data_IF_157544244708
#
_entry.id   IF_157544244708
#
_cell.length_a   1.000
_cell.length_b   1.000
_cell.length_c   1.000
_cell.angle_alpha   90.00
_cell.angle_beta   90.00
_cell.angle_gamma   90.00
#
_symmetry.space_group_name_H-M   'P 1'
#
loop_
_entity.id
_entity.type
_entity.pdbx_description
1 polymer ?
#
# COMPACT_ATOMS: atom_id res chain seq x y z
N UNK A 1 3.35 6.16 -38.16
CA UNK A 1 4.93 5.78 -38.28
C UNK A 1 4.17 4.85 -36.31
N UNK A 2 3.64 3.14 -36.67
CA UNK A 2 3.78 2.97 -35.21
C UNK A 2 5.30 2.60 -34.63
N UNK A 3 4.99 3.09 -33.19
CA UNK A 3 6.11 3.01 -32.43
C UNK A 3 5.75 1.80 -31.44
N UNK A 4 5.69 0.65 -31.83
CA UNK A 4 5.80 -0.45 -30.70
C UNK A 4 6.50 0.00 -29.59
N UNK A 5 6.46 0.31 -28.53
CA UNK A 5 7.10 0.22 -27.29
C UNK A 5 6.68 -1.05 -25.93
N UNK A 6 7.51 -1.85 -26.86
CA UNK A 6 7.66 -3.02 -25.91
C UNK A 6 9.34 -2.86 -25.09
N UNK A 7 9.12 -2.19 -24.07
CA UNK A 7 10.42 -2.01 -22.81
C UNK A 7 10.25 -2.60 -22.39
N UNK A 8 11.01 -4.31 -22.38
CA UNK A 8 11.67 -4.84 -21.26
C UNK A 8 13.10 -4.21 -21.26
N UNK A 9 13.02 -2.78 -20.08
CA UNK A 9 13.82 -2.57 -19.90
C UNK A 9 14.76 -3.47 -18.80
N UNK A 10 15.83 -4.02 -18.74
CA UNK A 10 16.93 -4.58 -18.04
C UNK A 10 17.38 -3.80 -17.24
N UNK A 11 16.54 -3.64 -16.02
CA UNK A 11 17.00 -2.89 -14.98
C UNK A 11 17.72 -3.55 -14.31
N UNK A 12 19.19 -3.84 -13.64
CA UNK A 12 20.38 -4.22 -13.32
C UNK A 12 19.39 -4.89 -11.39
N UNK A 13 19.15 -5.97 -11.15
CA UNK A 13 19.09 -6.38 -9.77
C UNK A 13 19.88 -5.56 -8.61
N UNK A 14 19.03 -4.38 -8.12
CA UNK A 14 20.39 -4.16 -6.63
C UNK A 14 20.26 -4.99 -6.26
N UNK A 15 21.63 -5.35 -5.67
CA UNK A 15 21.85 -6.38 -4.52
C UNK A 15 21.77 -5.88 -3.56
N UNK A 16 21.05 -6.89 -2.63
CA UNK A 16 20.46 -6.24 -1.35
C UNK A 16 19.99 -8.13 -0.98
N UNK A 17 20.73 -8.56 0.06
CA UNK A 17 19.91 -9.86 0.86
C UNK A 17 19.08 -9.78 0.86
N UNK A 18 17.91 -10.31 0.16
CA UNK A 18 16.85 -10.65 -0.20
C UNK A 18 16.57 -11.80 0.68
N UNK A 19 16.37 -11.73 1.69
CA UNK A 19 16.06 -13.18 2.91
C UNK A 19 14.07 -13.22 2.85
N UNK A 20 13.79 -14.11 1.86
CA UNK A 20 12.41 -14.17 2.11
C UNK A 20 11.95 -15.41 3.12
N UNK A 21 13.14 -15.81 4.03
CA UNK A 21 13.21 -16.97 4.45
C UNK A 21 13.81 -17.41 6.26
N UNK A 22 14.06 -15.78 6.37
CA UNK A 22 14.19 -15.38 7.99
C UNK A 22 12.81 -15.83 9.04
N UNK A 23 13.13 -16.41 10.62
CA UNK A 23 12.22 -17.22 10.62
C UNK A 23 11.39 -15.36 11.41
N UNK A 24 11.73 -14.59 11.34
CA UNK A 24 11.21 -13.62 11.40
C UNK A 24 10.00 -12.98 10.66
N UNK A 25 10.55 -12.79 9.15
CA UNK A 25 9.51 -12.16 8.25
C UNK A 25 8.06 -12.84 8.11
N UNK A 26 8.11 -14.00 8.31
CA UNK A 26 6.81 -14.75 8.80
C UNK A 26 6.19 -14.78 10.37
N UNK A 27 6.12 -13.67 11.30
CA UNK A 27 5.65 -13.93 12.50
C UNK A 27 4.48 -15.30 12.75
N UNK A 28 3.82 -15.79 11.71
CA UNK A 28 2.73 -16.69 12.02
C UNK A 28 1.48 -16.28 12.70
N UNK A 29 0.49 -16.74 13.37
CA UNK A 29 -0.99 -16.80 13.57
C UNK A 29 -1.06 -16.19 14.90
N UNK A 30 0.10 -16.69 15.90
CA UNK A 30 0.65 -16.05 17.38
C UNK A 30 1.02 -14.78 18.02
N UNK A 31 1.22 -13.59 16.96
CA UNK A 31 1.46 -12.50 17.22
C UNK A 31 0.69 -12.20 18.68
N UNK A 32 1.44 -12.42 19.57
CA UNK A 32 1.26 -11.31 20.80
C UNK A 32 1.81 -10.16 20.62
N UNK A 33 1.02 -9.06 20.26
CA UNK A 33 1.29 -7.37 19.82
C UNK A 33 2.88 -7.54 19.80
N UNK A 34 2.99 -7.18 18.27
CA UNK A 34 4.30 -6.46 18.01
C UNK A 34 3.55 -5.06 18.33
N UNK A 35 4.12 -3.89 18.82
CA UNK A 35 4.27 -2.94 19.20
C UNK A 35 2.98 -1.76 18.43
N UNK A 36 1.53 -1.98 18.98
CA UNK A 36 0.98 -1.35 18.10
C UNK A 36 1.25 0.13 18.07
N UNK A 37 1.54 0.83 17.15
CA UNK A 37 2.14 2.43 16.77
C UNK A 37 0.52 2.74 17.18
N UNK A 38 0.75 3.88 17.95
CA UNK A 38 -0.37 5.04 18.59
C UNK A 38 -1.08 5.52 17.07
N UNK A 39 -2.08 5.26 16.94
CA UNK A 39 -3.36 6.32 16.50
C UNK A 39 -2.96 7.79 16.19
N UNK A 40 -2.86 8.23 15.37
CA UNK A 40 -2.95 9.76 15.19
C UNK A 40 -4.30 9.53 14.49
N UNK A 41 -4.90 11.03 14.46
CA UNK A 41 -6.17 11.03 14.58
C UNK A 41 -7.21 10.93 13.69
N UNK A 42 -6.61 10.50 12.28
CA UNK A 42 -6.85 10.33 11.27
C UNK A 42 -6.87 9.22 10.07
N UNK A 43 -5.80 7.72 10.80
CA UNK A 43 -5.76 7.22 10.33
C UNK A 43 -5.70 5.10 11.04
N UNK A 44 -6.38 4.71 9.86
CA UNK A 44 -5.93 2.78 10.42
C UNK A 44 -4.89 2.54 11.14
N UNK A 45 -4.95 2.01 12.19
CA UNK A 45 -3.79 1.49 12.65
C UNK A 45 -2.83 0.62 12.06
N UNK A 46 -1.27 1.30 12.02
CA UNK A 46 -0.34 0.54 11.39
C UNK A 46 0.35 -0.16 12.12
N UNK A 47 0.49 -1.44 12.47
CA UNK A 47 1.54 -2.23 12.73
C UNK A 47 3.19 -1.94 12.64
N UNK A 48 4.09 -1.73 13.04
CA UNK A 48 5.42 -1.69 12.55
C UNK A 48 5.44 -3.29 13.43
N UNK A 49 6.92 -4.03 12.63
CA UNK A 49 7.41 -5.04 13.23
C UNK A 49 8.88 -5.30 12.33
N UNK A 50 10.01 -5.56 13.31
CA UNK A 50 11.50 -5.71 12.31
C UNK A 50 11.61 -7.10 11.11
N UNK A 51 11.51 -6.82 9.88
CA UNK A 51 11.59 -7.66 8.82
C UNK A 51 10.51 -8.68 8.50
N UNK A 52 8.93 -8.12 9.10
CA UNK A 52 8.01 -8.16 8.24
C UNK A 52 7.53 -8.04 7.42
N UNK A 53 7.25 -8.82 6.46
CA UNK A 53 6.74 -8.04 4.81
C UNK A 53 4.93 -7.86 4.97
N UNK A 54 4.97 -6.69 4.42
CA UNK A 54 3.91 -5.66 4.32
C UNK A 54 3.36 -6.21 3.04
N UNK A 55 1.73 -6.68 3.18
CA UNK A 55 1.05 -5.85 1.98
C UNK A 55 0.26 -4.48 2.35
N UNK A 56 0.53 -3.22 0.98
CA UNK A 56 0.32 -1.97 1.75
C UNK A 56 -0.77 -1.59 0.10
N UNK A 57 -1.44 -0.85 0.27
CA UNK A 57 -2.33 -0.05 -0.77
C UNK A 57 -2.66 1.59 -0.59
N UNK A 58 -1.76 1.81 -1.49
CA UNK A 58 -2.29 3.62 -1.42
C UNK A 58 -3.20 4.04 -2.55
N UNK A 59 -3.84 4.55 -2.29
CA UNK A 59 -5.03 4.82 -3.52
C UNK A 59 -4.90 6.62 -3.36
N UNK A 60 -5.56 7.24 -4.35
CA UNK A 60 -5.89 8.38 -5.20
C UNK A 60 -6.71 8.80 -3.92
N UNK A 61 -6.61 10.23 -3.70
CA UNK A 61 -7.41 11.33 -2.47
C UNK A 61 -9.13 10.88 -3.09
N UNK A 62 -9.79 10.97 -4.56
CA UNK A 62 -10.92 10.23 -4.97
C UNK A 62 -11.00 9.43 -5.38
N UNK A 63 -10.23 8.56 -5.38
CA UNK A 63 -10.87 6.76 -5.83
C UNK A 63 -11.91 6.11 -4.49
N UNK A 64 -12.28 7.00 -4.03
CA UNK A 64 -13.42 6.20 -2.94
C UNK A 64 -14.48 7.90 -3.10
N UNK A 65 -15.67 7.28 -3.14
CA UNK A 65 -17.01 8.32 -2.97
C UNK A 65 -16.90 9.07 -1.41
N UNK A 66 -17.18 10.51 -1.61
CA UNK A 66 -17.30 11.10 -0.37
C UNK A 66 -17.76 10.40 0.39
N UNK A 67 -19.41 10.03 0.13
CA UNK A 67 -20.63 9.77 1.39
C UNK A 67 -19.76 8.16 2.05
N UNK A 68 -19.49 7.58 1.51
CA UNK A 68 -18.44 5.91 1.75
C UNK A 68 -17.62 6.72 2.56
N UNK A 69 -16.45 7.25 2.51
CA UNK A 69 -15.32 7.95 3.45
C UNK A 69 -15.99 8.66 4.64
N UNK A 70 -17.07 9.38 4.86
CA UNK A 70 -17.77 9.90 5.68
C UNK A 70 -18.42 8.41 6.61
N UNK A 71 -19.01 7.25 6.10
CA UNK A 71 -19.61 6.76 6.74
C UNK A 71 -18.19 5.53 7.66
N UNK A 72 -17.50 5.34 6.95
CA UNK A 72 -16.10 4.88 7.74
C UNK A 72 -15.63 5.91 8.42
N UNK A 73 -15.88 7.15 8.73
CA UNK A 73 -15.15 8.26 9.51
C UNK A 73 -16.17 8.27 10.73
N UNK A 74 -17.36 7.98 10.38
CA UNK A 74 -17.84 8.06 11.59
C UNK A 74 -18.08 6.71 12.21
N UNK A 75 -17.87 5.54 11.36
CA UNK A 75 -17.57 4.12 12.21
C UNK A 75 -15.91 3.87 13.10
N UNK A 76 -15.39 4.11 12.55
CA UNK A 76 -14.05 5.04 13.58
C UNK A 76 -14.22 6.03 14.42
N UNK A 77 -14.27 6.98 14.37
CA UNK A 77 -14.85 8.17 15.68
C UNK A 77 -16.05 7.14 16.62
N UNK A 78 -16.76 6.58 16.54
CA UNK A 78 -17.51 5.68 17.37
C UNK A 78 -16.66 4.61 18.25
N UNK A 79 -15.98 3.77 17.70
CA UNK A 79 -14.99 3.27 18.22
C UNK A 79 -13.84 3.60 18.65
N UNK A 80 -13.24 4.57 18.54
CA UNK A 80 -12.17 5.81 19.47
C UNK A 80 -13.20 6.39 20.70
N UNK A 81 -14.05 6.59 20.26
CA UNK A 81 -14.90 7.03 21.31
C UNK A 81 -15.11 5.86 22.33
N UNK A 82 -15.26 5.22 22.32
CA UNK A 82 -15.80 4.07 23.14
C UNK A 82 -14.14 3.01 23.99
N UNK A 83 -13.45 2.99 22.79
CA UNK A 83 -11.63 2.75 23.55
C UNK A 83 -11.80 4.07 24.33
N UNK A 84 -11.48 5.17 24.03
CA UNK A 84 -10.56 6.13 25.15
C UNK A 84 -12.03 6.23 26.57
N UNK A 85 -13.46 6.24 26.14
CA UNK A 85 -14.39 6.15 27.41
C UNK A 85 -14.08 4.76 28.44
N UNK A 86 -13.70 3.40 27.82
CA UNK A 86 -13.10 2.63 28.32
C UNK A 86 -11.97 2.46 28.59
N UNK A 87 -10.96 3.40 28.61
CA UNK A 87 -10.23 4.07 28.80
C UNK A 87 -8.52 2.76 28.83
N UNK A 88 -9.14 1.89 27.45
CA UNK A 88 -8.14 0.44 27.18
C UNK A 88 -8.19 0.74 25.29
N UNK A 89 -6.90 -0.14 25.14
CA UNK A 89 -6.57 -0.39 23.88
C UNK A 89 -7.92 -1.07 22.85
N UNK A 90 -7.91 -0.59 21.91
CA UNK A 90 -8.63 -1.63 20.93
C UNK A 90 -8.40 -3.05 20.79
N UNK A 91 -9.85 -3.94 20.84
CA UNK A 91 -9.02 -5.71 20.80
C UNK A 91 -8.98 -5.84 19.36
N UNK A 92 -8.46 -6.87 19.41
CA UNK A 92 -7.96 -7.32 18.34
C UNK A 92 -9.37 -7.90 17.02
N UNK A 93 -10.47 -7.96 17.78
CA UNK A 93 -11.61 -8.12 17.10
C UNK A 93 -12.27 -7.05 16.62
N UNK A 94 -12.25 -5.32 17.13
CA UNK A 94 -12.67 -4.39 16.49
C UNK A 94 -11.51 -3.67 15.77
N UNK A 95 -10.06 -4.05 15.58
CA UNK A 95 -9.12 -3.98 14.85
C UNK A 95 -8.90 -4.78 13.62
N UNK A 96 -9.93 -5.95 13.56
CA UNK A 96 -10.32 -6.89 12.66
C UNK A 96 -11.59 -6.30 12.00
N UNK A 97 -12.07 -6.03 12.66
CA UNK A 97 -13.69 -5.08 11.89
C UNK A 97 -13.85 -4.08 11.08
N UNK A 98 -12.39 -3.37 11.91
CA UNK A 98 -12.33 -1.90 11.21
C UNK A 98 -11.06 -2.29 9.91
N UNK A 99 -10.56 -3.43 9.74
CA UNK A 99 -9.70 -3.66 8.58
C UNK A 99 -10.91 -4.50 7.32
N UNK A 100 -11.37 -5.22 8.14
CA UNK A 100 -12.70 -5.98 7.08
C UNK A 100 -13.75 -4.75 6.19
N UNK A 101 -14.29 -4.06 7.19
CA UNK A 101 -15.01 -3.38 7.09
C UNK A 101 -14.27 -1.86 5.49
N UNK A 102 -13.27 -2.04 6.12
CA UNK A 102 -12.02 -0.88 4.96
C UNK A 102 -11.85 -1.46 3.96
N UNK A 103 -11.10 -2.86 4.28
CA UNK A 103 -10.69 -3.71 2.95
C UNK A 103 -11.33 -4.20 1.78
N UNK A 104 -12.55 -5.08 2.04
CA UNK A 104 -13.52 -5.30 1.40
C UNK A 104 -14.14 -4.51 0.16
N UNK A 105 -14.64 -3.45 0.83
CA UNK A 105 -15.06 -2.36 0.38
C UNK A 105 -14.32 -1.07 -0.47
N UNK A 106 -13.34 -1.01 0.31
CA UNK A 106 -11.93 0.05 -0.96
C UNK A 106 -11.88 -1.26 -1.91
N UNK A 107 -11.72 -2.21 -1.75
CA UNK A 107 -11.05 -3.04 -3.42
C UNK A 107 -12.48 -2.78 -4.12
N UNK A 108 -13.15 -3.04 -4.07
CA UNK A 108 -14.09 -2.87 -4.49
C UNK A 108 -14.68 -1.49 -5.58
N UNK A 109 -14.36 -0.31 -4.91
CA UNK A 109 -14.32 1.18 -5.24
C UNK A 109 -12.91 1.00 -6.46
N UNK A 110 -11.98 0.85 -5.49
CA UNK A 110 -10.31 0.41 -6.55
C UNK A 110 -10.36 -0.09 -7.97
N UNK A 111 -11.41 -1.39 -7.85
CA UNK A 111 -11.28 -1.93 -9.20
C UNK A 111 -12.30 -1.76 -9.53
N UNK A 112 -13.68 -0.80 -9.15
CA UNK A 112 -14.42 -0.08 -10.28
C UNK A 112 -13.83 1.06 -10.99
N UNK A 113 -12.73 1.74 -10.64
CA UNK A 113 -11.49 2.49 -11.25
C UNK A 113 -12.49 3.86 -11.03
N UNK A 114 -12.78 3.80 -9.96
CA UNK A 114 -13.64 4.92 -9.27
C UNK A 114 -12.14 6.54 -9.28
N UNK A 115 -13.18 7.87 -9.73
CA UNK A 115 -12.29 8.69 -8.97
C UNK A 115 -11.24 9.26 -10.49
N UNK A 116 -10.49 10.01 -10.53
CA UNK A 116 -9.93 10.83 -11.68
C UNK A 116 -8.64 9.61 -12.29
N UNK A 117 -8.28 8.72 -11.74
CA UNK A 117 -7.20 8.04 -12.49
C UNK A 117 -6.09 8.42 -12.77
N UNK A 118 -5.39 9.44 -11.86
CA UNK A 118 -4.01 9.63 -12.13
C UNK A 118 -3.46 8.63 -12.59
N UNK A 119 -3.10 8.11 -11.86
CA UNK A 119 -1.94 6.85 -12.42
C UNK A 119 -2.06 6.38 -13.79
N UNK A 120 -3.29 6.38 -14.39
CA UNK A 120 -3.02 5.76 -15.69
C UNK A 120 -2.17 6.68 -16.90
N UNK A 121 -1.94 7.92 -16.44
CA UNK A 121 -0.90 8.64 -16.92
C UNK A 121 0.50 7.97 -17.04
N UNK A 122 1.06 7.67 -18.02
CA UNK A 122 2.34 7.06 -17.46
C UNK A 122 3.41 8.12 -16.87
N UNK A 123 3.45 9.23 -17.29
CA UNK A 123 4.04 10.33 -16.49
C UNK A 123 3.86 10.26 -14.73
N UNK A 124 2.70 10.21 -14.16
CA UNK A 124 2.19 10.29 -13.24
C UNK A 124 2.66 8.85 -12.63
N UNK A 125 2.40 7.88 -12.95
CA UNK A 125 2.97 6.16 -12.80
C UNK A 125 4.26 6.25 -12.34
N UNK A 126 5.09 7.05 -13.67
CA UNK A 126 6.71 6.25 -13.67
C UNK A 126 6.53 7.82 -12.57
N UNK A 127 6.48 8.48 -12.03
CA UNK A 127 6.68 9.27 -10.99
C UNK A 127 6.79 8.82 -9.59
N UNK A 128 5.76 8.23 -9.56
CA UNK A 128 5.55 7.01 -8.34
C UNK A 128 6.40 5.92 -8.29
N UNK A 129 6.62 5.41 -9.28
CA UNK A 129 7.67 4.14 -9.43
C UNK A 129 8.98 4.79 -8.84
N UNK A 130 9.34 6.03 -9.64
CA UNK A 130 10.64 6.36 -9.39
C UNK A 130 10.82 6.24 -7.71
N UNK A 131 10.18 6.72 -6.93
CA UNK A 131 10.14 6.89 -5.49
C UNK A 131 10.30 5.96 -4.66
N UNK A 132 9.67 4.84 -5.11
CA UNK A 132 9.88 3.39 -4.62
C UNK A 132 11.30 2.88 -5.19
N UNK A 133 11.59 2.92 -5.90
CA UNK A 133 12.87 2.84 -6.58
C UNK A 133 14.12 2.84 -5.56
N UNK A 134 14.07 4.15 -5.43
CA UNK A 134 15.05 5.18 -4.72
C UNK A 134 15.18 4.65 -3.16
N UNK A 135 14.04 4.06 -2.51
CA UNK A 135 14.17 3.70 -1.16
C UNK A 135 14.53 1.90 -1.18
N UNK A 136 14.48 1.61 -2.27
CA UNK A 136 14.07 -0.12 -2.39
C UNK A 136 16.14 -0.69 -2.44
N UNK A 137 16.13 -1.19 -1.40
CA UNK A 137 17.26 -2.00 -0.97
C UNK A 137 18.28 -0.81 0.31
N UNK A 138 17.68 0.01 0.21
CA UNK A 138 18.00 0.77 1.22
C UNK A 138 17.28 0.98 2.46
N UNK A 139 16.06 0.96 2.67
CA UNK A 139 15.48 1.43 3.97
C UNK A 139 14.45 0.65 4.18
N UNK A 140 14.28 -0.07 2.92
CA UNK A 140 13.19 -1.65 2.78
C UNK A 140 13.08 -2.33 1.50
N UNK A 141 13.05 -3.92 1.73
CA UNK A 141 13.04 -4.58 0.04
C UNK A 141 11.64 -4.46 -0.06
N UNK A 142 11.59 -3.93 -1.08
CA UNK A 142 10.70 -4.14 -1.99
C UNK A 142 10.41 -5.64 -3.00
N UNK A 143 8.86 -6.04 -2.95
CA UNK A 143 9.36 -7.46 -3.26
C UNK A 143 8.84 -7.20 -4.72
N UNK A 144 7.63 -6.31 -4.65
CA UNK A 144 6.61 -6.46 -5.57
C UNK A 144 5.86 -5.23 -5.48
N UNK A 145 5.37 -4.68 -6.71
CA UNK A 145 4.41 -3.62 -7.00
C UNK A 145 3.76 -3.50 -8.18
N UNK A 146 2.22 -3.03 -7.63
CA UNK A 146 1.68 -2.57 -9.14
C UNK A 146 1.11 -1.71 -8.83
N UNK A 147 1.27 -0.38 -10.08
CA UNK A 147 0.60 0.79 -9.91
C UNK A 147 -0.68 1.20 -10.67
N UNK A 148 -1.85 0.83 -10.56
CA UNK A 148 -3.25 0.58 -10.94
C UNK A 148 -3.71 2.38 -11.58
N UNK A 149 -4.43 2.78 -12.13
CA UNK A 149 -4.93 3.60 -12.55
C UNK A 149 -5.59 4.59 -11.42
N UNK A 150 -5.76 4.39 -10.70
CA UNK A 150 -6.24 4.95 -9.15
C UNK A 150 -5.94 4.46 -7.54
N UNK A 151 -4.91 3.41 -7.95
CA UNK A 151 -4.44 2.66 -6.15
C UNK A 151 -2.42 2.16 -6.74
N UNK A 152 -2.27 2.03 -5.98
CA UNK A 152 -0.72 0.95 -6.03
C UNK A 152 -1.03 -0.38 -5.37
N UNK A 153 -0.57 -1.33 -5.34
CA UNK A 153 -0.71 -2.31 -4.54
C UNK A 153 0.87 -2.74 -4.57
N UNK A 154 1.44 -2.72 -2.97
CA UNK A 154 2.57 -2.88 -3.02
C UNK A 154 3.28 -4.31 -1.88
N UNK A 155 4.09 -4.83 -2.05
CA UNK A 155 4.62 -6.10 -1.52
C UNK A 155 6.03 -5.41 -0.55
N UNK A 156 6.64 -5.03 0.61
CA UNK A 156 7.67 -4.84 0.91
C UNK A 156 8.02 -5.46 2.21
N UNK A 157 9.16 -5.43 2.18
CA UNK A 157 9.84 -5.89 3.83
C UNK A 157 10.28 -4.41 4.55
N UNK A 158 10.60 -4.23 5.67
CA UNK A 158 11.16 -3.24 6.10
C UNK A 158 12.72 -3.85 6.88
N UNK A 159 13.75 -2.70 6.56
CA UNK A 159 14.56 -3.24 7.75
C UNK A 159 14.62 -2.73 9.09
N UNK A 160 15.66 -3.40 9.41
CA UNK A 160 15.61 -3.33 11.22
C UNK A 160 15.77 -1.79 11.35
N UNK A 161 15.13 -0.85 12.46
CA UNK A 161 14.95 0.30 12.61
C UNK A 161 13.98 1.18 12.16
N UNK A 162 13.33 0.73 10.51
CA UNK A 162 12.49 1.60 9.98
C UNK A 162 11.10 1.22 10.12
N UNK A 163 10.38 2.81 10.96
CA UNK A 163 9.12 2.55 10.66
C UNK A 163 8.17 2.75 9.60
N UNK A 164 6.74 1.48 9.41
CA UNK A 164 6.13 1.83 8.28
C UNK A 164 5.69 2.68 7.56
N UNK A 165 5.09 3.16 8.98
CA UNK A 165 4.19 4.71 8.76
C UNK A 165 4.97 5.83 8.38
N UNK A 166 6.04 6.39 8.72
CA UNK A 166 6.73 7.62 8.73
C UNK A 166 7.39 7.09 6.94
N UNK A 167 7.72 5.80 6.76
CA UNK A 167 8.36 5.59 5.41
C UNK A 167 7.20 5.85 4.53
N UNK A 168 6.02 5.40 4.55
CA UNK A 168 4.51 5.45 3.51
C UNK A 168 4.32 6.64 3.73
N UNK A 169 4.21 7.74 4.75
CA UNK A 169 3.72 8.78 4.42
C UNK A 169 4.79 9.92 3.64
N UNK A 170 6.00 9.56 3.87
CA UNK A 170 7.32 10.34 3.22
C UNK A 170 7.20 9.75 1.40
N UNK A 171 6.53 8.40 1.37
CA UNK A 171 6.40 8.05 -0.37
C UNK A 171 4.80 9.19 -0.74
N UNK A 172 4.20 8.71 0.28
CA UNK A 172 3.08 9.62 -0.42
C UNK A 172 3.04 11.15 -0.76
N UNK A 173 4.40 12.00 0.21
CA UNK A 173 4.50 13.29 -0.10
C UNK A 173 5.59 13.64 -1.24
N UNK A 174 6.31 12.91 -1.09
CA UNK A 174 6.83 12.96 -2.59
C UNK A 174 6.38 12.15 -3.53
N UNK A 175 5.79 11.53 -3.84
CA UNK A 175 5.21 11.29 -5.22
C UNK A 175 4.14 12.11 -5.41
N UNK A 176 3.45 12.41 -4.70
CA UNK A 176 2.36 13.22 -4.19
C UNK A 176 2.98 14.89 -5.34
N UNK A 177 4.03 15.34 -4.92
CA UNK A 177 4.64 16.36 -5.41
C UNK A 177 4.91 16.12 -6.83
N UNK A 178 5.38 14.99 -7.33
CA UNK A 178 6.17 14.66 -8.25
C UNK A 178 4.85 14.54 -9.37
N UNK A 179 3.92 13.70 -9.09
CA UNK A 179 2.52 13.55 -9.67
C UNK A 179 2.24 14.71 -10.31
N UNK A 180 2.05 16.08 -9.31
CA UNK A 180 1.75 17.02 -9.61
C UNK A 180 2.32 18.16 -10.70
N UNK A 181 3.83 17.61 -10.53
CA UNK A 181 4.68 18.04 -11.16
C UNK A 181 4.16 17.61 -12.56
N UNK A 182 4.37 16.60 -13.14
CA UNK A 182 4.21 15.74 -13.89
C UNK A 182 3.34 15.87 -14.82
N UNK A 183 2.13 16.26 -14.29
CA UNK A 183 0.98 16.70 -14.77
C UNK A 183 0.49 18.12 -15.10
N UNK A 184 1.17 18.91 -14.86
CA UNK A 184 1.22 20.17 -14.29
C UNK A 184 0.06 20.76 -13.61
N UNK A 185 -0.38 19.91 -12.48
CA UNK A 185 -1.26 20.48 -11.51
C UNK A 185 -1.40 20.40 -9.95
N UNK A 186 -2.36 20.78 -9.42
CA UNK A 186 -2.15 20.74 -7.88
C UNK A 186 -3.03 20.19 -7.30
N UNK A 187 -3.34 20.09 -5.75
CA UNK A 187 -4.08 19.72 -4.79
C UNK A 187 -3.33 18.25 -4.38
N UNK A 188 -4.32 17.54 -4.06
CA UNK A 188 -3.78 16.03 -3.00
C UNK A 188 -3.89 14.98 -4.06
N UNK A 189 -3.27 14.30 -4.39
CA UNK A 189 -3.11 13.04 -4.71
C UNK A 189 -3.39 11.70 -4.02
N UNK A 190 -2.94 11.51 -3.20
CA UNK A 190 -3.56 10.39 -2.26
C UNK A 190 -4.16 10.75 -0.88
N UNK A 191 -5.12 9.91 -0.83
CA UNK A 191 -5.77 10.03 0.22
C UNK A 191 -5.00 9.20 1.41
N UNK A 192 -5.32 10.21 2.83
CA UNK A 192 -4.83 10.39 4.19
C UNK A 192 -4.55 8.64 4.51
N UNK A 193 -5.53 7.91 4.51
CA UNK A 193 -5.76 6.72 5.05
C UNK A 193 -4.15 5.87 3.94
N UNK A 194 -3.61 4.48 5.01
CA UNK A 194 -3.23 3.82 4.49
C UNK A 194 -3.73 2.29 4.80
N UNK A 195 -3.73 1.26 4.39
CA UNK A 195 -4.19 0.14 3.96
C UNK A 195 -2.68 -0.71 4.76
N UNK A 196 -2.80 -1.53 5.45
CA UNK A 196 -1.52 -2.32 5.49
C UNK A 196 -2.09 -3.64 5.94
N UNK A 197 -1.22 -4.72 5.72
CA UNK A 197 -1.40 -5.93 6.01
C UNK A 197 -0.14 -6.30 6.28
N UNK A 198 -0.15 -7.25 7.76
CA UNK A 198 1.15 -7.92 7.75
C UNK A 198 1.40 -9.33 7.12
N UNK A 199 2.06 -9.85 6.01
CA UNK A 199 2.11 -11.30 5.58
C UNK A 199 2.68 -12.29 6.77
N UNK A 200 1.69 -13.19 7.13
CA UNK A 200 1.99 -13.96 8.07
C UNK A 200 2.99 -15.31 7.95
N UNK A 201 2.39 -15.96 6.74
CA UNK A 201 2.80 -17.18 6.75
C UNK A 201 3.16 -17.32 4.63
N UNK A 202 3.63 -18.07 4.46
CA UNK A 202 4.66 -18.31 3.00
C UNK A 202 3.51 -18.73 2.15
N UNK A 203 2.39 -19.26 2.89
CA UNK A 203 1.40 -19.54 1.70
C UNK A 203 0.62 -18.32 1.28
N UNK A 204 0.15 -17.39 2.94
CA UNK A 204 -0.30 -16.31 2.30
C UNK A 204 0.38 -15.34 1.87
N UNK A 205 1.65 -15.17 1.71
CA UNK A 205 2.92 -14.63 0.58
C UNK A 205 2.69 -14.70 -0.76
N UNK A 206 2.76 -15.79 -0.87
CA UNK A 206 2.22 -16.25 -3.01
C UNK A 206 1.07 -15.98 -2.87
N UNK A 207 -0.12 -16.02 -2.17
CA UNK A 207 -1.82 -15.48 -2.42
C UNK A 207 -1.53 -14.23 -2.61
N UNK A 208 -0.96 -13.24 -1.96
CA UNK A 208 -0.52 -11.68 -1.85
C UNK A 208 0.33 -11.31 -3.34
N UNK A 209 1.30 -12.28 -3.53
CA UNK A 209 2.41 -11.74 -4.71
C UNK A 209 1.33 -12.21 -6.32
N UNK A 210 0.44 -13.51 -6.25
CA UNK A 210 -0.11 -13.71 -7.36
C UNK A 210 -1.33 -12.39 -7.64
N UNK A 211 -1.71 -12.12 -6.13
CA UNK A 211 -3.39 -11.15 -6.48
C UNK A 211 -2.49 -9.64 -6.50
N UNK A 212 -1.86 -9.81 -6.24
CA UNK A 212 -0.83 -8.12 -7.03
C UNK A 212 -0.66 -8.05 -8.40
N UNK A 213 -0.32 -8.98 -8.94
CA UNK A 213 0.40 -9.38 -10.04
C UNK A 213 -0.40 -9.62 -11.07
N UNK A 214 -2.04 -10.19 -10.72
CA UNK A 214 -2.86 -10.31 -11.63
C UNK A 214 -3.69 -9.04 -11.61
N UNK A 215 -3.75 -7.78 -10.87
CA UNK A 215 -4.81 -7.19 -10.58
C UNK A 215 -5.36 -6.50 -11.73
N UNK A 216 -4.32 -6.65 -12.66
CA UNK A 216 -4.82 -5.64 -13.70
C UNK A 216 -5.53 -6.16 -14.64
N UNK A 217 -4.95 -7.29 -14.85
CA UNK A 217 -5.89 -8.28 -15.90
C UNK A 217 -6.97 -9.15 -15.20
N UNK A 218 -7.15 -9.05 -13.94
CA UNK A 218 -8.55 -8.82 -13.25
C UNK A 218 -9.34 -7.93 -13.13
N UNK A 219 -8.51 -6.68 -13.44
CA UNK A 219 -8.99 -5.45 -13.99
C UNK A 219 -9.85 -5.32 -14.96
N UNK A 220 -9.63 -6.34 -16.08
CA UNK A 220 -9.98 -6.09 -17.35
C UNK A 220 -8.49 -5.27 -18.43
N UNK A 221 -7.59 -4.52 -17.77
CA UNK A 221 -6.84 -3.83 -17.98
C UNK A 221 -5.76 -4.05 -19.45
N UNK A 222 -5.54 -3.40 -20.31
CA UNK A 222 -4.61 -4.10 -21.23
C UNK A 222 -3.58 -2.91 -21.24
N UNK A 223 -3.54 -1.54 -21.11
CA UNK A 223 -2.80 -0.56 -20.92
C UNK A 223 -2.82 0.70 -19.52
N UNK A 224 -2.55 1.38 -19.24
CA UNK A 224 -2.34 2.37 -17.99
C UNK A 224 -1.86 1.86 -16.88
N UNK A 225 -1.37 1.02 -16.37
CA UNK A 225 -0.44 0.41 -15.67
C UNK A 225 0.58 0.21 -15.64
N UNK A 226 1.45 0.14 -14.39
CA UNK A 226 3.15 -0.50 -14.31
C UNK A 226 3.15 -1.74 -12.83
N UNK A 227 3.78 -2.17 -13.56
CA UNK A 227 3.78 -3.40 -12.17
C UNK A 227 5.43 -3.99 -12.17
N UNK A 228 6.23 -4.20 -11.45
CA UNK A 228 7.94 -4.69 -11.58
C UNK A 228 7.08 -5.52 -10.16
N UNK A 229 8.35 -6.84 -10.19
CA UNK A 229 8.37 -7.71 -9.19
C UNK A 229 10.10 -8.50 -9.44
N UNK A 230 10.28 -7.92 -7.99
CA UNK A 230 11.78 -8.31 -7.84
C UNK A 230 11.97 -9.88 -7.76
N UNK A 231 12.84 -10.53 -8.86
CA UNK A 231 13.15 -12.52 -8.19
C UNK A 231 14.28 -12.22 -6.86
N UNK A 232 13.63 -12.97 -5.77
CA UNK A 232 14.58 -13.15 -4.69
C UNK A 232 15.98 -13.93 -5.52
#
# INVERSE_FOLDING_TARGET
>A
MNVSFTSSSEYSTPPGPFLPHTDGCFPGRDIRSPSLQKFNDSSLPVWTMDHAIYSVVLHLADSIPVHERMKWAALREELKTLVKKERRDYTDEEIELLKTAYGERIEKYLAAGNGSCLLRDMRAANAVADVFEHDNGDICAIHAWTIMPNHVHLILQLKTGTELRPLLQKWKRISGHAVNRALAREGEVWMDDIYTRIIRTPGEYGRQMSYLWNNPDAAGLKDGFLRRRYVP
#
